data_IF_375701605487
#
_entry.id   IF_375701605487
#
_cell.length_a   1.000
_cell.length_b   1.000
_cell.length_c   1.000
_cell.angle_alpha   90.00
_cell.angle_beta   90.00
_cell.angle_gamma   90.00
#
_symmetry.space_group_name_H-M   'P 1'
#
loop_
_entity.id
_entity.type
_entity.pdbx_description
1 polymer ?
#
# COMPACT_ATOMS: atom_id res chain seq x y z
N UNK A 1 18.96 11.99 -50.90
CA UNK A 1 19.30 11.97 -49.49
C UNK A 1 19.80 9.86 -49.29
N UNK A 2 21.13 10.26 -48.56
CA UNK A 2 21.18 9.10 -48.41
C UNK A 2 20.42 8.26 -47.48
N UNK A 3 20.78 6.55 -47.30
CA UNK A 3 19.60 5.94 -46.56
C UNK A 3 19.57 6.23 -44.95
N UNK A 4 21.31 6.61 -44.94
CA UNK A 4 21.34 6.70 -43.23
C UNK A 4 20.92 7.87 -42.98
N UNK A 5 20.64 8.81 -43.59
CA UNK A 5 19.73 10.57 -43.74
C UNK A 5 18.59 10.32 -43.12
N UNK A 6 18.13 9.57 -43.91
CA UNK A 6 16.56 9.40 -43.77
C UNK A 6 15.90 8.44 -42.93
N UNK A 7 16.95 7.66 -42.37
CA UNK A 7 16.77 6.44 -40.63
C UNK A 7 16.87 7.67 -39.72
N UNK A 8 18.03 8.36 -39.81
CA UNK A 8 17.97 9.44 -38.56
C UNK A 8 16.88 10.08 -38.84
N UNK A 9 16.45 10.55 -39.30
CA UNK A 9 15.04 12.24 -39.60
C UNK A 9 14.11 11.08 -39.26
N UNK A 10 13.75 10.43 -39.56
CA UNK A 10 12.61 9.07 -39.05
C UNK A 10 12.32 8.40 -37.55
N UNK A 11 13.85 8.19 -37.61
CA UNK A 11 13.82 7.11 -36.04
C UNK A 11 13.65 9.26 -34.64
N UNK A 12 14.19 9.84 -34.99
CA UNK A 12 14.12 11.43 -34.45
C UNK A 12 12.90 12.06 -34.20
N UNK A 13 12.03 11.91 -35.65
CA UNK A 13 10.53 12.25 -35.63
C UNK A 13 10.09 11.57 -34.69
N UNK A 14 9.63 9.75 -34.81
CA UNK A 14 8.81 9.17 -33.95
C UNK A 14 9.45 9.23 -32.87
N UNK A 15 10.75 9.24 -32.26
CA UNK A 15 10.90 9.27 -31.09
C UNK A 15 10.61 10.61 -29.91
N UNK A 16 10.19 11.78 -31.00
CA UNK A 16 10.01 13.25 -30.33
C UNK A 16 8.36 12.99 -30.14
N UNK A 17 7.69 12.54 -31.26
CA UNK A 17 6.27 12.72 -31.35
C UNK A 17 5.64 11.62 -29.79
N UNK A 18 6.54 10.67 -29.59
CA UNK A 18 6.46 9.46 -28.88
C UNK A 18 6.69 9.99 -27.50
N UNK A 19 7.81 10.60 -27.29
CA UNK A 19 8.35 11.48 -26.26
C UNK A 19 7.08 12.65 -25.65
N UNK A 20 6.94 13.04 -26.37
CA UNK A 20 6.20 14.25 -26.33
C UNK A 20 4.84 14.16 -26.08
N UNK A 21 4.04 12.53 -26.39
CA UNK A 21 2.57 12.51 -26.13
C UNK A 21 2.71 11.40 -24.72
N UNK A 22 3.68 11.13 -24.12
CA UNK A 22 4.14 10.34 -22.73
C UNK A 22 4.12 11.43 -22.07
N UNK A 23 4.88 12.67 -22.22
CA UNK A 23 5.15 13.30 -21.12
C UNK A 23 3.94 14.63 -21.27
N UNK A 24 3.24 15.06 -22.30
CA UNK A 24 1.55 15.27 -22.17
C UNK A 24 0.62 14.57 -20.88
N UNK A 25 0.29 13.26 -21.67
CA UNK A 25 -0.07 12.68 -20.62
C UNK A 25 0.27 12.58 -19.31
N UNK A 26 1.05 12.17 -18.96
CA UNK A 26 2.08 12.34 -17.72
C UNK A 26 1.75 13.74 -16.90
N UNK A 27 1.95 15.07 -17.58
CA UNK A 27 1.46 15.90 -16.87
C UNK A 27 -0.19 16.34 -16.73
N UNK A 28 -0.58 15.74 -17.73
CA UNK A 28 -2.38 15.27 -17.18
C UNK A 28 -3.13 14.82 -16.42
N UNK A 29 -1.88 13.87 -16.35
CA UNK A 29 -2.89 12.57 -15.50
C UNK A 29 -2.19 13.14 -13.74
N UNK A 30 -0.93 13.57 -13.68
CA UNK A 30 -0.43 13.75 -12.29
C UNK A 30 -1.75 13.78 -11.36
N UNK A 31 -1.71 15.35 -11.31
CA UNK A 31 -2.83 15.37 -10.02
C UNK A 31 -3.96 14.60 -9.94
N UNK A 32 -4.77 13.84 -10.69
CA UNK A 32 -5.46 13.00 -10.64
C UNK A 32 -4.95 11.62 -10.06
N UNK A 33 -3.57 11.47 -10.29
CA UNK A 33 -2.93 10.39 -9.23
C UNK A 33 -2.90 10.38 -7.89
N UNK A 34 -2.58 11.77 -8.20
CA UNK A 34 -2.26 12.75 -6.67
C UNK A 34 -3.77 12.19 -5.83
N UNK A 35 -4.19 12.95 -5.80
CA UNK A 35 -5.67 12.72 -5.74
C UNK A 35 -6.09 11.65 -5.50
N UNK A 36 -6.05 10.38 -6.31
CA UNK A 36 -6.53 9.30 -6.60
C UNK A 36 -5.91 8.97 -4.88
N UNK A 37 -4.16 9.00 -5.15
CA UNK A 37 -3.40 8.19 -3.79
C UNK A 37 -3.64 9.04 -2.74
N UNK A 38 -4.12 10.29 -2.23
CA UNK A 38 -4.68 10.93 -0.99
C UNK A 38 -6.33 10.14 -0.86
N UNK A 39 -6.86 9.85 -1.79
CA UNK A 39 -8.27 8.98 -1.52
C UNK A 39 -8.07 7.60 -1.08
N UNK A 40 -6.90 6.99 -1.64
CA UNK A 40 -6.65 5.57 -1.13
C UNK A 40 -6.25 5.51 0.22
N UNK A 41 -5.14 6.70 0.71
CA UNK A 41 -4.61 6.67 1.80
C UNK A 41 -5.86 6.92 2.60
N UNK A 42 -6.57 7.77 2.50
CA UNK A 42 -7.54 8.36 3.88
C UNK A 42 -8.33 6.81 4.15
N UNK A 43 -8.83 6.28 2.59
CA UNK A 43 -9.87 5.06 3.29
C UNK A 43 -8.85 3.75 3.24
N UNK A 44 -7.59 3.76 3.24
CA UNK A 44 -6.98 2.73 4.26
C UNK A 44 -7.12 3.11 5.30
N UNK A 45 -6.35 4.27 6.00
CA UNK A 45 -6.78 4.76 7.28
C UNK A 45 -8.21 4.37 7.95
N UNK A 46 -8.84 4.66 6.98
CA UNK A 46 -10.47 4.31 7.91
C UNK A 46 -10.65 2.36 7.51
N UNK A 47 -10.06 1.72 7.03
CA UNK A 47 -10.59 0.32 7.01
C UNK A 47 -9.07 -0.28 8.16
N UNK A 48 -8.57 0.41 8.17
CA UNK A 48 -7.35 -0.04 9.39
C UNK A 48 -7.36 0.62 10.58
N UNK A 49 -8.21 1.22 11.03
CA UNK A 49 -8.41 2.31 12.06
C UNK A 49 -9.69 2.38 12.51
N UNK A 50 -10.69 1.62 12.46
CA UNK A 50 -11.99 1.33 12.38
C UNK A 50 -12.36 2.72 13.22
N UNK A 51 -13.43 3.62 12.96
CA UNK A 51 -14.06 4.24 14.28
C UNK A 51 -12.99 6.02 13.92
N UNK A 52 -12.38 5.88 12.53
CA UNK A 52 -11.43 7.23 12.31
C UNK A 52 -12.67 8.38 11.66
N UNK A 53 -12.19 9.59 12.32
CA UNK A 53 -13.18 10.87 11.85
C UNK A 53 -12.22 11.45 11.19
N UNK A 54 -11.20 11.37 11.53
CA UNK A 54 -10.30 12.56 11.24
C UNK A 54 -9.07 11.85 11.49
N UNK A 55 -8.23 11.86 10.58
CA UNK A 55 -6.47 11.67 10.73
C UNK A 55 -5.75 13.35 10.79
N UNK A 56 -4.71 12.80 11.28
CA UNK A 56 -3.65 13.63 11.24
C UNK A 56 -2.17 13.03 10.92
N UNK A 57 -1.13 13.42 9.99
CA UNK A 57 -0.01 13.25 10.28
C UNK A 57 0.80 13.27 11.33
N UNK A 58 1.43 12.45 12.27
CA UNK A 58 2.07 12.29 13.34
C UNK A 58 3.59 12.33 13.32
N UNK A 59 4.38 11.71 11.82
CA UNK A 59 5.44 11.58 11.51
C UNK A 59 5.39 11.00 10.41
N UNK A 60 6.67 11.41 9.23
CA UNK A 60 6.77 11.08 8.17
C UNK A 60 8.59 10.86 8.14
N UNK A 61 9.01 9.37 7.72
CA UNK A 61 10.53 9.67 7.37
C UNK A 61 10.50 8.93 5.94
N UNK A 62 10.50 9.23 5.05
CA UNK A 62 10.71 8.34 3.38
C UNK A 62 9.64 7.50 3.36
N UNK A 63 9.29 6.21 3.75
CA UNK A 63 9.01 5.07 3.46
C UNK A 63 8.47 4.77 4.68
N UNK A 64 8.10 5.88 5.75
CA UNK A 64 7.48 5.14 6.80
C UNK A 64 6.56 6.43 7.09
N UNK A 65 5.47 6.27 7.80
CA UNK A 65 4.38 7.65 7.75
C UNK A 65 3.48 6.75 9.21
N UNK A 66 3.14 7.64 9.87
CA UNK A 66 2.35 7.38 11.07
C UNK A 66 1.05 8.56 11.09
N UNK A 67 0.02 8.33 10.82
CA UNK A 67 -1.45 8.69 11.19
C UNK A 67 -2.02 8.33 12.01
N UNK A 68 -2.47 9.47 12.91
CA UNK A 68 -3.26 9.40 14.30
C UNK A 68 -4.67 9.33 13.95
N UNK A 69 -5.70 8.41 14.08
CA UNK A 69 -6.77 8.51 14.07
C UNK A 69 -7.63 9.06 15.52
N UNK A 70 -8.02 9.39 15.02
CA UNK A 70 -9.38 10.52 15.65
C UNK A 70 -10.70 10.03 15.70
N UNK A 71 -11.63 9.90 17.03
CA UNK A 71 -12.68 10.13 16.54
C UNK A 71 -13.61 11.17 16.59
N UNK A 72 -14.70 11.44 16.35
CA UNK A 72 -15.79 13.09 16.11
C UNK A 72 -15.66 13.65 17.28
N UNK A 73 -15.09 13.25 19.00
CA UNK A 73 -15.17 13.61 19.93
C UNK A 73 -13.13 14.10 20.18
N UNK A 74 -12.51 13.53 19.13
CA UNK A 74 -11.24 14.21 19.05
C UNK A 74 -10.28 13.36 19.59
N UNK A 75 -10.31 12.18 20.33
CA UNK A 75 -9.51 11.30 20.96
C UNK A 75 -9.36 10.61 19.73
N UNK A 76 -8.17 9.92 20.24
CA UNK A 76 -6.75 8.81 19.63
C UNK A 76 -8.15 7.70 19.85
N UNK A 77 -7.69 7.07 18.98
CA UNK A 77 -8.54 5.38 18.97
C UNK A 77 -7.79 4.71 18.44
N UNK A 78 -6.52 5.09 17.55
CA UNK A 78 -5.33 4.14 17.05
C UNK A 78 -4.45 4.95 16.15
N UNK A 79 -3.35 4.10 15.37
CA UNK A 79 -2.45 4.67 14.77
C UNK A 79 -2.59 3.93 13.42
N UNK A 80 -2.51 4.26 11.95
CA UNK A 80 -2.74 4.05 10.79
C UNK A 80 -0.60 4.14 10.48
N UNK A 81 0.15 3.19 10.16
CA UNK A 81 1.24 3.00 9.82
C UNK A 81 1.20 2.65 8.40
N UNK A 82 1.73 3.76 8.03
CA UNK A 82 1.92 3.41 5.82
C UNK A 82 3.39 3.00 6.05
N UNK A 83 3.74 2.18 5.44
CA UNK A 83 4.95 1.45 5.60
C UNK A 83 5.51 0.81 4.12
N UNK A 84 6.91 0.48 3.72
CA UNK A 84 7.25 -0.14 2.26
C UNK A 84 8.12 -1.87 2.31
N UNK A 85 8.44 -2.57 2.16
CA UNK A 85 8.80 -2.85 2.11
C UNK A 85 9.13 -3.71 1.03
N UNK A 86 10.53 -3.99 0.68
CA UNK A 86 10.63 -5.31 -0.96
C UNK A 86 9.96 -6.18 -0.92
N UNK A 87 9.41 -6.94 -2.26
CA UNK A 87 8.70 -7.68 -2.17
C UNK A 87 9.75 -8.73 -3.29
N UNK A 88 9.05 -9.68 -4.07
CA UNK A 88 10.03 -10.25 -4.88
C UNK A 88 10.29 -9.87 -6.24
N UNK A 89 9.11 -8.88 -7.03
CA UNK A 89 9.32 -8.31 -8.02
C UNK A 89 9.17 -6.96 -8.22
N UNK A 90 8.82 -6.02 -7.03
CA UNK A 90 8.54 -4.80 -6.80
C UNK A 90 8.62 -4.03 -5.02
N UNK A 91 8.52 -3.18 -4.50
CA UNK A 91 7.99 -2.59 -3.41
C UNK A 91 6.43 -2.82 -3.28
N UNK A 92 6.28 -3.64 -2.18
CA UNK A 92 5.11 -3.46 -1.60
C UNK A 92 4.87 -2.11 -0.67
N UNK A 93 3.73 -1.71 -0.81
CA UNK A 93 3.47 -0.41 0.33
C UNK A 93 2.49 -1.36 0.56
N UNK A 94 1.89 -0.93 2.01
CA UNK A 94 1.01 -1.18 3.09
C UNK A 94 0.73 -0.46 3.93
N UNK A 95 -0.28 -0.68 5.01
CA UNK A 95 -0.59 0.23 5.66
C UNK A 95 -1.43 -1.09 6.71
N UNK A 96 -0.78 -0.63 7.88
CA UNK A 96 -1.56 -1.46 9.00
C UNK A 96 -1.54 -0.38 10.49
N UNK A 97 -2.74 -0.54 10.87
CA UNK A 97 -3.78 -0.08 12.12
C UNK A 97 -3.65 -0.83 13.47
N UNK A 98 -2.75 -0.15 14.14
CA UNK A 98 -3.06 -0.24 15.63
C UNK A 98 -4.01 0.39 16.61
N UNK A 99 -4.23 -0.35 18.04
CA UNK A 99 -5.31 0.89 19.31
C UNK A 99 -3.76 1.41 19.53
N UNK A 100 -4.57 2.94 20.12
CA UNK A 100 -3.56 3.43 21.27
C UNK A 100 -2.45 3.40 21.73
N UNK A 101 -2.25 2.13 22.61
CA UNK A 101 -1.46 1.44 23.39
C UNK A 101 -0.61 0.67 22.53
N UNK A 102 -0.86 0.07 20.99
CA UNK A 102 0.37 -0.50 20.25
C UNK A 102 0.58 -1.56 21.10
N UNK A 103 -0.62 -2.46 21.41
CA UNK A 103 -1.00 -3.77 22.18
C UNK A 103 -1.49 -4.27 20.90
N UNK A 104 -2.32 -4.22 19.67
CA UNK A 104 -3.08 -4.76 18.99
C UNK A 104 -2.55 -4.24 17.69
N UNK A 105 -2.68 -5.34 16.51
CA UNK A 105 -2.81 -4.55 14.87
C UNK A 105 -4.37 -4.58 15.08
N UNK A 106 -5.34 -3.98 14.37
CA UNK A 106 -6.27 -3.84 13.92
C UNK A 106 -6.97 -4.86 13.06
N UNK A 107 -6.03 -4.20 11.81
CA UNK A 107 -6.04 -4.91 10.59
C UNK A 107 -4.90 -4.30 9.42
N UNK A 108 -4.61 -4.78 8.30
CA UNK A 108 -3.74 -4.41 7.38
C UNK A 108 -4.58 -4.50 6.07
N UNK A 109 -3.95 -3.46 5.06
CA UNK A 109 -4.59 -3.20 4.06
C UNK A 109 -2.99 -2.93 3.07
N UNK A 110 -3.12 -3.45 1.72
CA UNK A 110 -2.00 -3.31 1.11
C UNK A 110 -2.62 -2.41 0.21
N UNK A 111 -1.67 -1.35 -0.49
CA UNK A 111 -1.72 -0.49 -1.18
C UNK A 111 -1.01 -0.76 -2.21
N UNK A 112 0.18 -0.93 -2.46
CA UNK A 112 0.99 -0.36 -3.97
C UNK A 112 1.65 -2.10 -3.66
N UNK A 113 1.66 -2.93 -4.85
CA UNK A 113 2.45 -4.11 -5.51
C UNK A 113 2.30 -4.29 -6.98
N UNK A 114 3.09 -5.28 -7.00
CA UNK A 114 3.10 -5.32 -8.56
C UNK A 114 3.87 -6.99 -8.55
N UNK A 115 3.34 -8.21 -7.41
CA UNK A 115 3.55 -9.48 -7.51
C UNK A 115 2.89 -10.30 -8.73
N UNK A 116 3.06 -11.25 -8.95
CA UNK A 116 3.14 -12.12 -9.92
C UNK A 116 1.27 -12.21 -9.46
N UNK A 117 0.10 -12.56 -10.23
CA UNK A 117 -1.48 -12.93 -9.98
C UNK A 117 -1.20 -14.61 -9.37
N UNK A 118 -1.75 -14.99 -8.67
CA UNK A 118 -2.06 -16.14 -8.21
C UNK A 118 -0.71 -16.44 -7.37
N UNK A 119 0.31 -16.06 -7.17
CA UNK A 119 1.70 -16.09 -6.37
C UNK A 119 1.12 -15.53 -5.18
N UNK A 120 2.42 -14.25 -5.28
CA UNK A 120 2.31 -12.82 -4.26
C UNK A 120 1.46 -11.85 -4.60
N UNK A 121 0.79 -11.99 -5.51
CA UNK A 121 -0.71 -11.22 -5.26
C UNK A 121 -1.52 -11.52 -4.43
N UNK A 122 -1.86 -13.01 -3.67
CA UNK A 122 -2.12 -13.17 -2.78
C UNK A 122 -2.49 -12.41 -1.27
N UNK A 123 -1.29 -11.29 -0.84
CA UNK A 123 -1.11 -10.82 -0.02
C UNK A 123 -2.00 -9.58 0.06
N UNK A 124 -3.32 -9.28 -1.33
CA UNK A 124 -4.05 -9.02 -1.20
C UNK A 124 -5.95 -9.37 -1.30
N UNK A 125 -5.62 -10.49 -1.20
CA UNK A 125 -6.66 -11.47 -0.98
C UNK A 125 -6.97 -11.21 0.64
N UNK A 126 -8.31 -11.06 1.32
CA UNK A 126 -8.82 -10.45 2.28
C UNK A 126 -9.29 -12.35 3.22
N UNK A 127 -9.69 -13.40 2.19
CA UNK A 127 -10.08 -14.49 2.75
C UNK A 127 -8.46 -15.58 2.97
N UNK A 128 -7.25 -15.19 1.83
CA UNK A 128 -5.93 -16.14 1.96
C UNK A 128 -5.13 -15.46 3.10
N UNK A 129 -5.29 -14.04 2.91
CA UNK A 129 -3.87 -13.39 3.80
C UNK A 129 -4.79 -12.24 4.76
N UNK A 130 -5.24 -11.24 4.39
CA UNK A 130 -5.21 -10.46 5.06
C UNK A 130 -6.51 -10.39 6.20
N UNK A 131 -7.26 -11.67 6.61
CA UNK A 131 -8.13 -11.73 7.83
C UNK A 131 -7.04 -12.31 8.52
N UNK A 132 -5.78 -12.83 8.30
CA UNK A 132 -4.84 -13.53 9.76
C UNK A 132 -4.06 -11.90 10.63
N UNK A 133 -4.54 -10.64 10.38
CA UNK A 133 -3.86 -9.61 10.66
C UNK A 133 -4.78 -8.83 11.51
N UNK A 134 -6.06 -9.20 11.10
CA UNK A 134 -7.40 -8.94 12.21
C UNK A 134 -7.37 -9.14 13.36
N UNK A 135 -6.96 -7.88 14.19
CA UNK A 135 -7.00 -8.10 15.52
C UNK A 135 -5.77 -9.05 16.33
N UNK A 136 -4.88 -9.01 15.96
CA UNK A 136 -3.23 -9.34 15.90
C UNK A 136 -2.62 -9.10 17.49
N UNK A 137 -1.95 -9.58 18.22
CA UNK A 137 -1.14 -9.39 19.44
C UNK A 137 -0.03 -8.42 19.24
N UNK A 138 0.35 -7.17 19.48
CA UNK A 138 2.11 -6.75 18.87
C UNK A 138 3.20 -7.32 19.47
N UNK A 139 2.65 -7.86 21.63
CA UNK A 139 3.53 -8.24 22.03
C UNK A 139 4.28 -9.91 22.00
N UNK A 140 3.91 -10.53 20.71
CA UNK A 140 4.10 -11.95 20.78
C UNK A 140 4.97 -11.89 19.15
N UNK A 141 6.43 -12.02 18.77
CA UNK A 141 6.61 -12.17 17.83
C UNK A 141 6.09 -12.33 16.51
N UNK A 142 5.74 -11.40 15.39
CA UNK A 142 5.46 -11.79 14.02
C UNK A 142 5.90 -12.79 13.38
N UNK A 143 5.14 -14.10 13.10
CA UNK A 143 5.85 -14.78 11.85
C UNK A 143 4.89 -15.48 10.50
N UNK A 144 5.43 -15.46 9.73
CA UNK A 144 4.79 -16.19 8.74
C UNK A 144 5.02 -17.37 8.53
N UNK A 145 3.85 -18.18 8.23
CA UNK A 145 3.49 -19.31 8.63
C UNK A 145 3.74 -20.27 7.36
N UNK A 146 4.45 -21.35 7.09
CA UNK A 146 4.26 -22.59 6.04
C UNK A 146 4.10 -24.03 6.24
N UNK A 147 2.98 -24.32 5.78
CA UNK A 147 2.29 -23.90 5.13
C UNK A 147 0.87 -23.30 5.86
N UNK A 148 0.01 -22.70 4.27
CA UNK A 148 -1.11 -21.61 4.61
C UNK A 148 -2.14 -22.25 5.32
N UNK A 149 -2.29 -22.01 6.67
CA UNK A 149 -3.75 -22.21 7.46
C UNK A 149 -5.41 -21.67 7.03
N UNK A 150 -6.11 -22.99 7.57
CA UNK A 150 -7.23 -22.30 6.60
C UNK A 150 -8.13 -21.38 7.74
N UNK A 151 -7.96 -21.52 8.89
CA UNK A 151 -8.75 -20.41 9.84
C UNK A 151 -7.52 -19.85 10.79
N UNK A 152 -8.23 -18.83 11.15
CA UNK A 152 -7.47 -18.23 12.75
C UNK A 152 -6.95 -19.31 13.62
N UNK A 153 -8.02 -19.65 13.85
CA UNK A 153 -8.22 -20.80 15.20
C UNK A 153 -7.08 -21.99 15.09
N UNK A 154 -6.81 -22.22 13.72
CA UNK A 154 -5.63 -23.38 13.49
C UNK A 154 -4.72 -22.63 13.79
N UNK A 155 -4.03 -21.18 14.02
CA UNK A 155 -3.47 -20.38 13.78
C UNK A 155 -2.77 -20.47 15.40
N UNK A 156 -3.88 -20.24 16.53
CA UNK A 156 -4.30 -19.95 17.91
C UNK A 156 -4.03 -21.22 18.55
N UNK A 157 -4.06 -22.38 17.93
CA UNK A 157 -3.81 -23.40 18.51
C UNK A 157 -2.05 -23.94 18.07
N UNK A 158 -1.41 -23.24 17.57
CA UNK A 158 -0.25 -24.23 17.20
C UNK A 158 0.73 -22.70 17.75
N UNK A 159 -0.03 -21.75 18.30
CA UNK A 159 1.31 -20.38 18.73
C UNK A 159 1.16 -20.78 20.63
#
# INVERSE_FOLDING_TARGET
MNLSARMIVVLTTVGLISGSLMAVVGMLTKDRIALNRQQEIEAAILEVVPGTDTSEELFTEKNFTIYGGKNRDGNLIGYAVYTSGTGFQDIISLMFGTDPNITKINSLSILEQKETPGLGAKITDKELFLKFWDNKNTGSALSLRKPAVRSQDELAANE
#
